data_IF_020209929303
#
_entry.id   IF_020209929303
#
_cell.length_a   1.000
_cell.length_b   1.000
_cell.length_c   1.000
_cell.angle_alpha   90.00
_cell.angle_beta   90.00
_cell.angle_gamma   90.00
#
_symmetry.space_group_name_H-M   'P 1'
#
loop_
_entity.id
_entity.type
_entity.pdbx_description
1 polymer ?
#
# COMPACT_ATOMS: atom_id res chain seq x y z
N UNK A 1 -15.77 29.84 -61.14
CA UNK A 1 -16.71 28.95 -60.98
C UNK A 1 -16.89 28.47 -59.00
N UNK A 2 -17.77 29.72 -58.59
CA UNK A 2 -17.81 29.46 -57.04
C UNK A 2 -18.66 28.30 -57.00
N UNK A 3 -18.64 27.49 -56.17
CA UNK A 3 -19.57 26.64 -55.65
C UNK A 3 -19.69 26.43 -54.42
N UNK A 4 -20.93 27.08 -54.51
CA UNK A 4 -21.24 27.39 -53.11
C UNK A 4 -22.07 26.63 -52.13
N UNK A 5 -21.20 26.22 -50.48
CA UNK A 5 -21.46 25.40 -49.98
C UNK A 5 -22.74 24.93 -49.48
N UNK A 6 -23.54 23.62 -49.92
CA UNK A 6 -25.50 23.64 -49.56
C UNK A 6 -25.54 24.09 -47.99
N UNK A 7 -26.66 24.25 -47.57
CA UNK A 7 -27.08 24.28 -46.03
C UNK A 7 -26.75 22.96 -45.37
N UNK A 8 -27.33 21.68 -46.74
CA UNK A 8 -26.80 20.42 -45.79
C UNK A 8 -26.06 19.83 -45.51
N UNK A 9 -24.76 20.52 -46.53
CA UNK A 9 -23.35 19.96 -46.10
C UNK A 9 -22.54 21.06 -44.93
N UNK A 10 -22.90 22.22 -44.75
CA UNK A 10 -22.51 22.51 -43.70
C UNK A 10 -22.96 21.71 -41.78
N UNK A 11 -24.39 21.39 -42.57
CA UNK A 11 -25.16 20.78 -41.53
C UNK A 11 -24.27 19.59 -41.05
N UNK A 12 -24.67 18.30 -41.85
CA UNK A 12 -23.26 17.15 -41.72
C UNK A 12 -22.42 17.20 -41.22
N UNK A 13 -21.58 18.58 -41.69
CA UNK A 13 -20.01 18.71 -41.31
C UNK A 13 -20.02 19.27 -39.67
N UNK A 14 -21.00 19.45 -39.58
CA UNK A 14 -21.09 20.52 -37.74
C UNK A 14 -21.45 19.11 -36.85
N UNK A 15 -22.42 17.97 -37.23
CA UNK A 15 -22.82 16.93 -36.66
C UNK A 15 -21.83 15.97 -36.35
N UNK A 16 -21.29 15.80 -37.44
CA UNK A 16 -19.69 15.22 -37.81
C UNK A 16 -18.63 15.41 -36.59
N UNK A 17 -18.90 16.95 -36.87
CA UNK A 17 -17.40 17.34 -36.13
C UNK A 17 -18.02 17.01 -34.06
N UNK A 18 -19.21 17.22 -34.26
CA UNK A 18 -19.92 16.91 -32.52
C UNK A 18 -19.62 15.69 -32.25
N UNK A 19 -19.87 14.83 -32.79
CA UNK A 19 -19.87 13.33 -32.66
C UNK A 19 -18.21 13.09 -32.53
N UNK A 20 -17.26 13.45 -33.29
CA UNK A 20 -16.10 13.23 -33.30
C UNK A 20 -15.44 14.18 -31.73
N UNK A 21 -16.13 15.40 -31.49
CA UNK A 21 -15.82 16.03 -30.32
C UNK A 21 -15.94 14.98 -29.24
N UNK A 22 -17.25 14.11 -29.16
CA UNK A 22 -17.54 13.91 -27.82
C UNK A 22 -16.64 12.31 -27.79
N UNK A 23 -16.27 11.87 -28.80
CA UNK A 23 -15.18 10.59 -28.39
C UNK A 23 -14.48 10.84 -27.97
N UNK A 24 -13.39 12.06 -28.41
CA UNK A 24 -12.27 13.14 -27.90
C UNK A 24 -12.08 12.66 -26.56
N UNK A 25 -13.46 14.11 -26.38
CA UNK A 25 -13.39 13.93 -25.10
C UNK A 25 -13.56 12.98 -23.81
N UNK A 26 -14.35 12.13 -24.61
CA UNK A 26 -14.81 11.03 -23.37
C UNK A 26 -13.63 10.22 -23.55
N UNK A 27 -12.59 9.98 -24.08
CA UNK A 27 -11.25 9.19 -24.43
C UNK A 27 -10.04 10.10 -23.61
N UNK A 28 -10.29 10.99 -23.45
CA UNK A 28 -9.75 11.89 -22.28
C UNK A 28 -10.08 11.75 -21.19
N UNK A 29 -11.01 11.97 -20.81
CA UNK A 29 -11.87 11.26 -19.09
C UNK A 29 -11.74 10.48 -18.97
N UNK A 30 -11.63 9.08 -19.84
CA UNK A 30 -11.31 7.83 -19.56
C UNK A 30 -9.92 7.67 -18.99
N UNK A 31 -8.86 8.20 -19.56
CA UNK A 31 -7.75 8.36 -19.39
C UNK A 31 -6.93 9.27 -18.08
N UNK A 32 -7.82 10.24 -17.66
CA UNK A 32 -7.75 10.71 -16.72
C UNK A 32 -8.16 9.61 -15.19
N UNK A 33 -9.16 9.34 -15.84
CA UNK A 33 -9.56 8.43 -14.36
C UNK A 33 -8.78 7.32 -14.10
N UNK A 34 -7.62 6.80 -15.12
CA UNK A 34 -7.12 5.73 -14.86
C UNK A 34 -5.62 5.92 -14.28
N UNK A 35 -5.01 7.40 -14.80
CA UNK A 35 -3.86 7.99 -13.99
C UNK A 35 -4.30 8.62 -12.59
N UNK A 36 -5.29 8.85 -12.50
CA UNK A 36 -6.02 8.80 -10.63
C UNK A 36 -5.79 7.42 -9.98
N UNK A 37 -6.54 6.27 -10.64
CA UNK A 37 -6.59 5.42 -9.88
C UNK A 37 -4.92 4.65 -9.56
N UNK A 38 -4.17 5.36 -10.65
CA UNK A 38 -2.70 4.82 -10.67
C UNK A 38 -1.93 5.64 -9.24
N UNK A 39 -1.73 6.84 -9.86
CA UNK A 39 -1.30 7.21 -8.22
C UNK A 39 -1.78 7.40 -7.06
N UNK A 40 -3.11 7.37 -7.01
CA UNK A 40 -3.57 6.35 -5.21
C UNK A 40 -2.84 5.25 -5.25
N UNK A 41 -2.58 3.98 -6.26
CA UNK A 41 -2.11 2.83 -5.74
C UNK A 41 -0.45 3.17 -5.87
N UNK A 42 -0.09 3.81 -6.24
CA UNK A 42 1.48 4.37 -6.02
C UNK A 42 1.66 4.90 -4.18
N UNK A 43 0.73 5.81 -4.46
CA UNK A 43 1.09 6.53 -2.77
C UNK A 43 0.91 5.01 -1.52
N UNK A 44 -0.31 4.46 -1.96
CA UNK A 44 -0.64 3.58 -1.10
C UNK A 44 0.58 2.59 -0.81
N UNK A 45 1.62 2.24 -2.21
CA UNK A 45 2.46 1.37 -2.23
C UNK A 45 3.54 2.16 -1.39
N UNK A 46 4.43 2.85 -2.33
CA UNK A 46 4.67 3.93 -1.59
C UNK A 46 4.54 4.10 0.40
N UNK A 47 3.77 4.05 1.30
CA UNK A 47 3.64 4.24 2.14
C UNK A 47 3.71 2.72 2.81
N UNK A 48 3.25 2.11 1.88
CA UNK A 48 3.30 0.39 2.80
C UNK A 48 5.00 0.30 2.71
N UNK A 49 5.84 0.41 2.27
CA UNK A 49 7.32 0.17 1.62
C UNK A 49 7.66 1.08 2.91
N UNK A 50 7.15 2.15 3.06
CA UNK A 50 7.91 3.19 4.31
C UNK A 50 7.78 2.42 5.55
N UNK A 51 6.54 1.72 5.49
CA UNK A 51 5.93 0.68 7.02
C UNK A 51 7.03 -0.24 7.08
N UNK A 52 7.24 -0.78 5.71
CA UNK A 52 7.81 -2.09 5.77
C UNK A 52 9.40 -2.03 5.90
N UNK A 53 10.18 -1.20 5.36
CA UNK A 53 11.55 -0.44 5.91
C UNK A 53 11.89 -0.14 7.00
N UNK A 54 11.04 0.40 8.01
CA UNK A 54 10.77 0.62 8.97
C UNK A 54 11.23 -0.58 10.17
N UNK A 55 9.96 -1.41 9.72
CA UNK A 55 9.88 -2.75 10.18
C UNK A 55 11.10 -3.66 10.36
N UNK A 56 11.88 -3.95 8.83
CA UNK A 56 12.73 -4.40 9.02
C UNK A 56 14.00 -3.84 9.77
N UNK A 57 14.29 -2.54 9.16
CA UNK A 57 15.56 -1.68 10.14
C UNK A 57 15.44 -2.16 11.44
N UNK A 58 14.04 -2.05 12.22
CA UNK A 58 14.17 -2.14 13.56
C UNK A 58 14.37 -3.74 14.16
N UNK A 59 13.65 -4.40 13.41
CA UNK A 59 13.48 -5.79 13.35
C UNK A 59 15.04 -6.45 13.24
N UNK A 60 15.94 -5.63 12.03
CA UNK A 60 17.15 -6.29 11.86
C UNK A 60 18.76 -5.73 13.14
N UNK A 61 17.98 -4.79 13.65
CA UNK A 61 18.69 -4.46 14.84
C UNK A 61 18.10 -4.80 16.52
N UNK A 62 17.20 -4.73 16.27
CA UNK A 62 16.65 -5.13 17.42
C UNK A 62 17.19 -6.05 18.24
N UNK A 63 17.39 -6.30 20.17
CA UNK A 63 18.19 -7.19 20.72
C UNK A 63 17.49 -8.62 20.44
N UNK A 64 15.97 -8.61 20.95
CA UNK A 64 15.11 -10.09 20.47
C UNK A 64 13.58 -9.40 19.92
N UNK A 65 12.95 -10.50 19.56
CA UNK A 65 11.91 -10.44 19.70
C UNK A 65 11.55 -11.48 21.04
N UNK A 66 10.13 -10.88 21.41
CA UNK A 66 9.54 -11.53 22.75
C UNK A 66 8.38 -11.82 23.34
N UNK A 67 7.70 -12.02 22.86
CA UNK A 67 7.32 -13.62 22.72
C UNK A 67 7.74 -13.67 21.20
N UNK A 68 8.23 -14.88 20.66
CA UNK A 68 8.46 -15.78 19.15
C UNK A 68 7.93 -16.95 19.81
N UNK A 69 7.08 -17.66 18.86
CA UNK A 69 5.51 -17.38 18.29
C UNK A 69 4.85 -16.26 19.37
N UNK A 70 4.98 -15.46 18.64
CA UNK A 70 3.51 -14.31 19.13
C UNK A 70 2.63 -14.69 19.46
N UNK A 71 1.12 -14.37 20.45
CA UNK A 71 0.35 -15.29 20.90
C UNK A 71 -1.08 -14.43 19.70
N UNK A 72 -0.37 -13.24 19.30
CA UNK A 72 -2.19 -12.06 18.35
C UNK A 72 -0.91 -11.46 17.17
N UNK A 73 -0.99 -11.98 16.24
CA UNK A 73 -0.67 -11.87 14.95
C UNK A 73 -0.85 -9.98 14.39
N UNK A 74 -1.58 -9.61 15.25
CA UNK A 74 -1.88 -8.31 15.23
C UNK A 74 -0.42 -7.32 15.73
N UNK A 75 0.12 -7.71 16.83
CA UNK A 75 1.01 -7.37 17.74
C UNK A 75 2.47 -7.68 18.12
N UNK A 76 3.24 -7.33 17.73
CA UNK A 76 4.98 -7.59 17.38
C UNK A 76 5.53 -6.87 18.62
N UNK A 77 5.59 -7.65 19.78
CA UNK A 77 6.37 -7.31 20.80
C UNK A 77 7.99 -7.39 20.90
N UNK A 78 9.12 -6.62 20.85
CA UNK A 78 10.29 -6.57 20.66
C UNK A 78 11.25 -5.79 21.68
N UNK A 79 12.71 -6.00 22.11
CA UNK A 79 13.57 -4.95 22.62
C UNK A 79 14.47 -4.54 21.37
N UNK A 80 14.11 -3.08 21.74
CA UNK A 80 15.18 -2.25 20.50
C UNK A 80 16.66 -2.40 20.89
N UNK A 81 17.66 -2.04 20.07
CA UNK A 81 19.42 -2.18 20.17
C UNK A 81 19.78 -1.80 21.91
N UNK A 82 18.59 -0.62 22.64
CA UNK A 82 18.90 -0.26 23.69
C UNK A 82 18.50 -1.12 24.86
N UNK A 83 17.72 -2.04 24.60
CA UNK A 83 16.91 -2.65 25.39
C UNK A 83 15.36 -2.33 26.15
N UNK A 84 15.28 -1.53 25.39
CA UNK A 84 13.68 -0.65 25.50
C UNK A 84 12.99 -1.78 24.79
N UNK A 85 11.64 -1.81 25.72
CA UNK A 85 10.72 -2.55 25.10
C UNK A 85 10.06 -1.92 23.99
N UNK A 86 9.54 -1.82 23.10
CA UNK A 86 8.60 -1.56 21.97
C UNK A 86 7.63 -2.36 21.30
N UNK A 87 6.76 -2.56 20.24
CA UNK A 87 6.00 -2.91 19.54
C UNK A 87 5.57 -2.57 18.43
N UNK A 88 5.09 -3.48 17.46
CA UNK A 88 4.42 -3.01 16.59
C UNK A 88 3.31 -3.45 16.51
N UNK A 89 2.45 -2.62 15.92
CA UNK A 89 0.93 -2.76 16.22
C UNK A 89 -0.10 -2.39 14.99
N UNK A 90 -1.30 -3.46 14.61
CA UNK A 90 -1.97 -3.02 13.59
C UNK A 90 -3.12 -2.71 14.28
N UNK A 91 -3.84 -1.39 13.92
CA UNK A 91 -4.80 -0.70 14.64
C UNK A 91 -5.89 -0.60 13.64
N UNK A 92 -7.37 -0.50 14.21
CA UNK A 92 -8.51 -0.63 13.16
C UNK A 92 -8.39 -1.63 11.97
N UNK A 93 -8.08 -2.83 11.84
CA UNK A 93 -7.53 -3.19 10.61
C UNK A 93 -9.22 -3.75 10.17
N UNK A 94 -8.70 -3.64 8.44
CA UNK A 94 -10.52 -4.18 8.03
C UNK A 94 -11.40 -2.94 8.41
N UNK A 95 -11.51 -2.11 9.10
CA UNK A 95 -11.93 -0.61 8.99
C UNK A 95 -11.59 0.55 8.57
N UNK A 96 -12.13 1.95 8.17
CA UNK A 96 -11.89 3.09 7.31
C UNK A 96 -10.67 3.84 7.77
N UNK A 97 -9.83 3.38 8.81
CA UNK A 97 -8.62 4.30 8.95
C UNK A 97 -7.66 2.92 9.80
N UNK A 98 -7.61 1.42 9.28
CA UNK A 98 -6.90 1.05 9.84
C UNK A 98 -5.86 1.53 9.69
N UNK A 99 -4.54 1.21 10.43
CA UNK A 99 -3.31 1.85 10.09
C UNK A 99 -1.83 0.81 11.00
N UNK A 100 -0.87 0.85 10.61
CA UNK A 100 -0.21 0.21 11.28
C UNK A 100 0.55 0.96 12.38
N UNK A 101 1.12 0.54 13.42
CA UNK A 101 1.96 1.43 14.47
C UNK A 101 3.26 0.84 15.03
N UNK A 102 3.81 1.61 15.49
CA UNK A 102 5.25 1.62 15.94
C UNK A 102 5.52 1.90 17.22
N UNK A 103 5.18 1.79 18.60
CA UNK A 103 4.91 1.72 19.63
C UNK A 103 3.59 2.61 20.37
N UNK A 104 3.61 3.80 19.34
CA UNK A 104 2.48 4.85 19.55
C UNK A 104 2.28 5.75 18.28
N UNK A 105 3.23 5.54 17.38
CA UNK A 105 3.67 6.21 16.32
C UNK A 105 2.73 6.01 15.00
N UNK A 106 1.70 6.56 14.03
CA UNK A 106 1.41 6.07 13.12
C UNK A 106 2.54 5.90 12.08
N UNK A 107 3.32 4.54 10.98
CA UNK A 107 3.51 4.48 10.37
C UNK A 107 3.05 4.64 8.13
N UNK A 108 1.96 4.05 8.72
CA UNK A 108 0.97 4.50 7.53
C UNK A 108 0.28 5.35 7.25
N UNK A 109 0.59 5.97 5.88
CA UNK A 109 -0.09 7.60 5.66
C UNK A 109 -2.27 7.23 5.57
N UNK A 110 -2.71 8.33 5.75
CA UNK A 110 -4.06 8.22 6.11
C UNK A 110 -4.63 7.57 4.67
N UNK A 111 -4.09 8.00 3.37
CA UNK A 111 -4.36 6.95 2.61
C UNK A 111 -4.66 5.60 2.11
N UNK A 112 -3.96 4.66 3.17
CA UNK A 112 -3.51 3.36 3.42
C UNK A 112 -4.22 3.08 4.43
N UNK A 113 -5.68 2.68 4.05
CA UNK A 113 -6.45 2.34 5.49
C UNK A 113 -5.93 0.66 5.11
N UNK A 114 -5.43 -0.20 6.06
CA UNK A 114 -5.40 -1.10 6.02
C UNK A 114 -6.29 -2.23 6.19
N UNK A 115 -6.39 -3.05 5.33
CA UNK A 115 -7.59 -4.37 5.06
C UNK A 115 -6.67 -5.85 5.94
N UNK A 116 -5.64 -5.64 5.64
CA UNK A 116 -5.26 -6.87 5.88
C UNK A 116 -3.77 -6.73 6.47
N UNK A 117 -3.62 -7.21 7.74
CA UNK A 117 -2.23 -6.91 8.96
C UNK A 117 -1.94 -8.33 9.79
N UNK A 118 -0.58 -9.01 9.49
CA UNK A 118 -0.37 -10.21 10.14
C UNK A 118 1.21 -9.62 10.30
N UNK A 119 1.83 -9.92 11.80
CA UNK A 119 3.27 -10.05 12.07
C UNK A 119 3.34 -11.05 13.03
N UNK A 120 3.91 -12.22 12.54
CA UNK A 120 3.65 -13.51 13.06
C UNK A 120 5.47 -13.58 12.78
N UNK A 121 6.18 -14.10 14.23
CA UNK A 121 7.16 -14.34 14.72
C UNK A 121 7.30 -16.04 14.59
N UNK A 122 7.92 -16.59 13.42
CA UNK A 122 8.65 -17.98 13.83
C UNK A 122 10.13 -18.19 14.63
N UNK A 123 9.70 -19.37 15.39
CA UNK A 123 10.76 -19.50 15.93
C UNK A 123 11.89 -20.42 15.05
N UNK A 124 13.08 -19.97 15.09
CA UNK A 124 14.28 -20.50 14.55
C UNK A 124 13.70 -22.12 14.87
N UNK A 125 14.33 -22.94 14.02
CA UNK A 125 15.04 -24.07 14.07
C UNK A 125 16.85 -24.38 14.38
N UNK A 126 17.61 -25.70 14.29
CA UNK A 126 18.91 -25.63 14.06
C UNK A 126 19.47 -25.55 12.88
N UNK A 127 18.53 -25.39 12.02
CA UNK A 127 19.08 -25.03 10.46
C UNK A 127 17.90 -24.41 9.75
N UNK A 128 17.45 -23.04 10.80
CA UNK A 128 17.12 -21.61 9.79
C UNK A 128 16.77 -20.66 11.54
N UNK A 129 17.10 -19.52 10.99
CA UNK A 129 16.80 -19.05 11.89
C UNK A 129 15.65 -17.94 12.27
N UNK A 130 15.60 -17.58 13.23
CA UNK A 130 14.07 -17.16 13.50
C UNK A 130 13.50 -15.79 13.02
N UNK A 131 12.25 -16.00 12.61
CA UNK A 131 12.28 -15.11 11.41
C UNK A 131 10.69 -14.15 11.53
N UNK A 132 10.35 -13.51 11.28
CA UNK A 132 9.25 -12.50 11.20
C UNK A 132 8.77 -12.63 9.59
N UNK A 133 7.36 -12.77 9.74
CA UNK A 133 7.11 -12.92 8.80
C UNK A 133 5.77 -11.59 8.46
N UNK A 134 5.74 -10.65 7.89
CA UNK A 134 5.20 -9.46 7.69
C UNK A 134 3.98 -9.33 6.31
N UNK A 135 2.43 -9.30 6.66
CA UNK A 135 1.53 -9.25 5.66
C UNK A 135 0.79 -7.95 5.83
N UNK A 136 0.90 -6.96 4.97
CA UNK A 136 0.16 -6.02 4.96
C UNK A 136 -0.26 -5.73 3.37
N UNK A 137 -2.08 -5.30 3.25
CA UNK A 137 -2.54 -5.45 2.53
C UNK A 137 -3.52 -4.06 2.63
N UNK A 138 -3.61 -3.37 1.42
CA UNK A 138 -4.42 -1.71 1.66
C UNK A 138 -4.81 -1.63 -0.29
N UNK A 139 -6.24 -2.06 -0.21
CA UNK A 139 -6.73 -1.61 -0.94
C UNK A 139 -6.37 -2.88 -2.46
N UNK A 140 -5.82 -2.75 -3.25
CA UNK A 140 -5.61 -3.77 -3.95
C UNK A 140 -4.04 -4.11 -4.51
N UNK A 141 -3.08 -3.31 -3.19
CA UNK A 141 -2.10 -3.51 -2.82
C UNK A 141 -2.22 -4.83 -2.05
N UNK A 142 -0.92 -5.70 -1.91
CA UNK A 142 -0.19 -6.59 -0.60
C UNK A 142 1.33 -6.42 -1.02
N UNK A 143 1.37 -6.34 0.44
CA UNK A 143 3.38 -6.27 0.36
C UNK A 143 3.54 -8.19 1.34
N UNK A 144 3.95 -8.68 1.24
CA UNK A 144 4.50 -9.46 1.62
C UNK A 144 6.30 -10.13 2.31
N UNK A 145 6.79 -9.72 3.41
CA UNK A 145 8.26 -10.30 3.46
C UNK A 145 8.60 -10.75 4.37
N UNK A 146 9.28 -11.72 4.34
CA UNK A 146 10.19 -12.11 5.76
C UNK A 146 11.95 -11.72 6.12
N UNK A 147 11.68 -11.41 7.40
CA UNK A 147 12.58 -10.64 8.00
C UNK A 147 13.56 -11.63 8.67
N UNK A 148 14.42 -12.16 8.56
CA UNK A 148 15.84 -12.99 9.32
C UNK A 148 16.15 -11.92 10.82
N UNK A 149 15.89 -12.61 11.66
CA UNK A 149 16.40 -11.95 13.15
C UNK A 149 17.70 -12.54 13.24
N UNK A 150 18.26 -11.15 14.05
CA UNK A 150 20.33 -11.59 14.39
C UNK A 150 19.69 -13.00 15.36
N UNK A 151 20.92 -14.37 15.25
CA UNK A 151 20.89 -14.86 16.08
C UNK A 151 21.86 -14.60 16.59
N UNK A 152 22.38 -14.50 17.92
CA UNK A 152 23.48 -14.66 18.83
C UNK A 152 24.29 -15.99 18.96
#
# INVERSE_FOLDING_TARGET
MNKGMSLIEILMTMTIFALLGMIVTSAIALSMKGTRKGESTIKVRESLDYALAIIERQLRNAEKVEPCSNPDPYVLNYLDRDGAATSFSCVGVGGADGYLASGSARLTTTDAAISVCSLVCQTGTYSTPPQVQVDLTSGSVTLTTKIDLRTY
#
